data_IF_629307464076
#
_entry.id   IF_629307464076
#
_cell.length_a   1.000
_cell.length_b   1.000
_cell.length_c   1.000
_cell.angle_alpha   90.00
_cell.angle_beta   90.00
_cell.angle_gamma   90.00
#
_symmetry.space_group_name_H-M   'P 1'
#
loop_
_entity.id
_entity.type
_entity.pdbx_description
1 polymer ?
#
# COMPACT_ATOMS: atom_id res chain seq x y z
N UNK A 1 28.17 -20.11 -29.34
CA UNK A 1 27.73 -19.41 -29.08
C UNK A 1 25.83 -19.61 -29.08
N UNK A 2 25.47 -19.78 -28.13
CA UNK A 2 23.67 -20.06 -28.32
C UNK A 2 23.25 -18.74 -27.79
N UNK A 3 22.80 -17.86 -28.46
CA UNK A 3 21.83 -16.83 -28.71
C UNK A 3 20.27 -17.50 -28.44
N UNK A 4 20.25 -17.62 -26.87
CA UNK A 4 18.38 -17.55 -26.73
C UNK A 4 17.76 -16.15 -27.04
N UNK A 5 17.02 -17.09 -28.53
CA UNK A 5 16.19 -15.43 -29.28
C UNK A 5 15.01 -15.69 -28.34
N UNK A 6 15.13 -14.00 -27.99
CA UNK A 6 13.89 -13.75 -27.72
C UNK A 6 12.52 -13.68 -27.93
N UNK A 7 11.49 -14.88 -27.89
CA UNK A 7 10.37 -14.88 -28.43
C UNK A 7 9.48 -14.49 -27.17
N UNK A 8 9.35 -12.83 -26.79
CA UNK A 8 8.94 -12.53 -25.80
C UNK A 8 7.15 -12.57 -26.25
N UNK A 9 6.36 -13.18 -25.25
CA UNK A 9 5.14 -13.36 -24.91
C UNK A 9 4.13 -13.03 -26.43
N UNK A 10 4.50 -14.22 -26.97
CA UNK A 10 3.32 -13.42 -28.54
C UNK A 10 2.25 -13.86 -28.48
N UNK A 11 1.37 -12.89 -27.83
CA UNK A 11 -0.20 -12.83 -26.93
C UNK A 11 -0.75 -12.95 -28.98
N UNK A 12 -1.38 -14.34 -28.62
CA UNK A 12 -2.56 -14.33 -29.88
C UNK A 12 -3.92 -12.70 -29.80
N UNK A 13 -3.95 -12.54 -30.89
CA UNK A 13 -4.99 -11.45 -30.67
C UNK A 13 -6.07 -11.65 -30.57
N UNK A 14 -6.37 -12.70 -30.34
CA UNK A 14 -8.22 -12.84 -29.52
C UNK A 14 -7.91 -12.77 -28.10
N UNK A 15 -6.27 -12.91 -27.30
CA UNK A 15 -6.06 -12.46 -25.89
C UNK A 15 -6.40 -11.19 -25.69
N UNK A 16 -6.31 -10.16 -26.70
CA UNK A 16 -6.13 -9.06 -26.31
C UNK A 16 -7.53 -8.41 -26.52
N UNK A 17 -7.97 -7.77 -25.43
CA UNK A 17 -9.32 -6.89 -25.54
C UNK A 17 -9.11 -6.53 -26.67
N UNK A 18 -10.32 -6.50 -27.38
CA UNK A 18 -11.13 -6.13 -28.67
C UNK A 18 -10.94 -4.14 -27.82
N UNK A 19 -10.76 -3.23 -29.21
CA UNK A 19 -10.48 -1.96 -28.55
C UNK A 19 -11.73 -1.26 -28.48
N UNK A 20 -12.83 -1.71 -28.96
CA UNK A 20 -14.30 -1.33 -28.58
C UNK A 20 -14.80 -1.53 -26.75
N UNK A 21 -13.79 -2.70 -26.75
CA UNK A 21 -14.51 -2.49 -25.18
C UNK A 21 -13.48 -2.50 -24.40
N UNK A 22 -11.98 -1.91 -24.88
CA UNK A 22 -11.76 -0.77 -23.92
C UNK A 22 -12.02 0.50 -24.04
N UNK A 23 -12.34 0.71 -24.48
CA UNK A 23 -12.80 2.27 -25.07
C UNK A 23 -14.16 2.35 -24.20
N UNK A 24 -14.95 1.58 -24.52
CA UNK A 24 -16.23 1.46 -23.72
C UNK A 24 -16.46 1.43 -22.46
N UNK A 25 -15.30 0.60 -21.56
CA UNK A 25 -14.76 0.97 -20.55
C UNK A 25 -14.06 2.27 -19.64
N UNK A 26 -13.54 2.67 -20.80
CA UNK A 26 -12.69 3.89 -20.41
C UNK A 26 -13.66 5.19 -20.25
N UNK A 27 -14.29 5.16 -21.24
CA UNK A 27 -15.90 6.25 -20.86
C UNK A 27 -16.77 5.95 -19.91
N UNK A 28 -17.00 4.75 -19.34
CA UNK A 28 -17.76 4.47 -18.21
C UNK A 28 -16.71 5.12 -17.16
N UNK A 29 -15.93 4.74 -17.15
CA UNK A 29 -14.85 5.27 -16.02
C UNK A 29 -15.18 6.99 -16.05
N UNK A 30 -14.62 7.58 -16.81
CA UNK A 30 -14.56 9.18 -17.39
C UNK A 30 -15.75 9.74 -16.59
N UNK A 31 -17.51 8.78 -17.02
CA UNK A 31 -18.49 9.07 -16.85
C UNK A 31 -18.71 9.20 -15.34
N UNK A 32 -18.06 8.19 -14.51
CA UNK A 32 -17.78 7.89 -13.39
C UNK A 32 -17.42 9.13 -12.26
N UNK A 33 -15.85 8.93 -12.90
CA UNK A 33 -14.97 10.07 -12.35
C UNK A 33 -15.54 11.63 -12.70
N UNK A 34 -16.26 12.13 -13.35
CA UNK A 34 -17.04 13.50 -13.82
C UNK A 34 -18.40 13.56 -13.45
N UNK A 35 -19.19 12.89 -13.09
CA UNK A 35 -20.72 12.62 -12.79
C UNK A 35 -20.83 12.81 -11.57
N UNK A 36 -21.88 12.40 -11.13
CA UNK A 36 -22.82 12.79 -9.14
C UNK A 36 -21.86 11.50 -8.67
N UNK A 37 -21.40 10.67 -9.00
CA UNK A 37 -20.49 9.81 -8.07
C UNK A 37 -19.56 9.58 -7.61
N UNK A 38 -19.07 10.55 -8.54
CA UNK A 38 -17.60 11.57 -8.21
C UNK A 38 -17.36 12.61 -7.51
N UNK A 39 -18.47 13.44 -7.60
CA UNK A 39 -18.24 14.16 -6.40
C UNK A 39 -18.97 13.72 -5.31
N UNK A 40 -19.81 12.95 -5.26
CA UNK A 40 -20.41 12.26 -3.75
C UNK A 40 -18.81 11.31 -3.08
N UNK A 41 -17.55 10.85 -3.83
CA UNK A 41 -16.66 10.22 -3.91
C UNK A 41 -15.44 11.30 -3.51
N UNK A 42 -15.77 12.67 -3.69
CA UNK A 42 -14.47 13.55 -3.58
C UNK A 42 -14.71 14.17 -2.13
N UNK A 43 -16.65 14.11 -1.91
CA UNK A 43 -16.71 14.86 -0.51
C UNK A 43 -16.13 13.61 1.03
N UNK A 44 -16.14 12.20 0.50
CA UNK A 44 -15.53 11.01 0.57
C UNK A 44 -13.66 11.16 1.51
N UNK A 45 -13.18 11.69 -0.04
CA UNK A 45 -12.09 11.76 0.28
C UNK A 45 -11.31 12.57 0.43
N UNK A 46 -12.04 13.97 1.00
CA UNK A 46 -12.17 15.28 2.35
C UNK A 46 -12.32 14.83 3.74
N UNK A 47 -12.36 13.67 4.25
CA UNK A 47 -12.19 13.40 5.69
C UNK A 47 -11.10 13.44 6.15
N UNK A 48 -10.97 14.01 7.38
CA UNK A 48 -9.92 14.30 8.59
C UNK A 48 -9.65 12.77 8.92
N UNK A 49 -8.45 11.91 8.87
CA UNK A 49 -7.70 10.68 9.10
C UNK A 49 -7.97 10.73 10.71
N UNK A 50 -8.88 10.53 11.18
CA UNK A 50 -8.97 10.44 13.14
C UNK A 50 -8.08 9.67 13.80
N UNK A 51 -6.92 9.59 13.03
CA UNK A 51 -5.85 7.98 13.71
C UNK A 51 -4.88 8.53 14.37
N UNK A 52 -5.36 9.53 15.05
CA UNK A 52 -4.51 10.02 16.63
C UNK A 52 -5.08 9.32 17.85
N UNK A 53 -4.97 8.51 18.48
CA UNK A 53 -5.00 8.15 19.72
C UNK A 53 -4.19 8.08 20.68
N UNK A 54 -4.42 9.08 22.20
CA UNK A 54 -3.17 9.05 22.55
C UNK A 54 -3.33 7.79 24.06
N UNK A 55 -2.15 7.96 24.37
CA UNK A 55 -1.60 6.93 25.41
C UNK A 55 -1.90 5.63 25.17
N UNK A 56 -0.33 4.83 25.53
CA UNK A 56 -0.27 3.78 25.89
C UNK A 56 1.20 3.75 26.46
N UNK A 57 1.47 3.07 27.44
CA UNK A 57 2.73 2.90 28.45
C UNK A 57 3.60 1.72 27.43
N UNK A 58 4.81 2.95 27.57
CA UNK A 58 5.79 2.30 26.91
C UNK A 58 6.30 0.94 27.97
N UNK A 59 6.82 0.24 26.78
CA UNK A 59 7.84 -1.58 26.75
C UNK A 59 8.75 -0.78 26.77
N UNK A 60 10.23 -1.04 27.23
CA UNK A 60 11.47 -0.71 26.79
C UNK A 60 11.87 -1.10 25.24
N UNK A 61 12.39 -0.49 24.70
CA UNK A 61 12.81 -0.42 23.12
C UNK A 61 11.70 -0.71 22.17
N UNK A 62 10.52 -0.42 22.66
CA UNK A 62 8.85 -0.10 21.99
C UNK A 62 8.10 0.79 21.69
N UNK A 63 8.00 1.38 21.05
CA UNK A 63 6.81 2.58 20.73
C UNK A 63 5.92 2.34 21.16
N UNK A 64 5.61 3.67 22.01
CA UNK A 64 3.60 3.58 22.95
C UNK A 64 3.16 2.12 21.94
N UNK A 65 2.15 1.31 22.31
CA UNK A 65 1.25 0.91 21.48
C UNK A 65 0.44 1.92 20.76
N UNK A 66 -0.11 1.88 19.96
CA UNK A 66 -1.27 2.43 19.19
C UNK A 66 -2.37 2.01 20.18
N UNK A 67 -3.08 3.04 20.18
CA UNK A 67 -4.70 2.43 20.73
C UNK A 67 -5.79 2.26 19.41
N UNK A 68 -5.13 1.05 18.71
CA UNK A 68 -6.05 0.63 17.79
C UNK A 68 -6.52 -0.50 18.96
N UNK A 69 -7.92 -0.29 18.15
CA UNK A 69 -9.04 -2.12 18.27
C UNK A 69 -8.43 -3.29 17.23
N UNK A 70 -9.38 -4.23 17.86
CA UNK A 70 -9.47 -5.32 16.45
C UNK A 70 -10.50 -4.77 15.75
N UNK A 71 -10.53 -4.60 14.23
CA UNK A 71 -11.44 -4.44 13.48
C UNK A 71 -12.59 -5.44 13.47
N UNK A 72 -14.07 -4.56 13.57
CA UNK A 72 -14.83 -5.67 13.40
C UNK A 72 -15.51 -5.99 12.10
N UNK A 73 -15.17 -5.01 11.34
CA UNK A 73 -14.87 -5.80 9.81
C UNK A 73 -15.24 -7.42 9.71
N UNK A 74 -16.28 -8.17 9.50
CA UNK A 74 -16.06 -9.58 9.39
C UNK A 74 -15.14 -9.96 8.13
N UNK A 75 -14.04 -10.61 8.52
CA UNK A 75 -13.26 -11.10 7.34
C UNK A 75 -11.55 -10.50 7.90
N UNK A 76 -11.86 -9.18 8.25
CA UNK A 76 -10.41 -8.10 8.67
C UNK A 76 -9.52 -8.58 9.95
N UNK A 77 -10.17 -9.51 10.27
CA UNK A 77 -8.79 -10.61 10.91
C UNK A 77 -8.58 -11.85 10.65
N UNK A 78 -7.07 -12.14 10.83
CA UNK A 78 -6.34 -13.32 10.40
C UNK A 78 -6.33 -14.17 11.78
N UNK A 79 -6.59 -15.84 11.63
CA UNK A 79 -5.55 -16.44 12.51
C UNK A 79 -4.60 -16.64 12.17
N UNK A 80 -3.68 -16.18 11.27
CA UNK A 80 -2.14 -16.76 11.17
C UNK A 80 -1.69 -15.99 12.48
N UNK A 81 -0.25 -16.13 12.43
CA UNK A 81 0.97 -16.34 13.34
C UNK A 81 0.92 -14.73 13.02
N UNK A 82 1.58 -14.34 14.25
CA UNK A 82 2.01 -12.90 14.25
C UNK A 82 3.30 -12.75 13.88
N UNK A 83 4.17 -11.68 12.72
CA UNK A 83 5.17 -11.78 12.52
C UNK A 83 6.19 -11.10 13.85
N UNK A 84 6.96 -11.78 14.37
CA UNK A 84 7.68 -11.44 15.37
C UNK A 84 8.74 -9.94 15.28
N UNK A 85 7.98 -8.68 16.27
CA UNK A 85 8.21 -7.70 16.04
C UNK A 85 9.55 -7.09 15.66
N UNK A 86 10.61 -8.33 15.82
CA UNK A 86 12.38 -7.92 15.67
C UNK A 86 12.03 -7.70 13.65
N UNK A 87 11.75 -8.60 13.39
CA UNK A 87 11.49 -9.48 11.31
C UNK A 87 10.77 -7.75 11.16
N UNK A 88 9.67 -7.42 11.84
CA UNK A 88 9.22 -5.93 11.01
C UNK A 88 9.84 -5.13 11.62
N UNK A 89 10.47 -4.66 12.21
CA UNK A 89 11.59 -3.54 12.78
C UNK A 89 13.00 -3.72 12.05
N UNK A 90 13.52 -4.97 11.49
CA UNK A 90 14.74 -4.73 10.95
C UNK A 90 14.62 -5.68 9.68
N UNK A 91 14.25 -5.84 9.04
CA UNK A 91 13.64 -6.77 7.61
C UNK A 91 12.70 -6.08 6.87
N UNK A 92 13.53 -5.17 5.79
CA UNK A 92 12.98 -4.32 5.08
C UNK A 92 13.00 -3.76 3.92
N UNK A 93 11.94 -3.16 3.06
CA UNK A 93 12.46 -2.89 1.63
C UNK A 93 12.15 -1.82 1.44
N UNK A 94 13.04 -0.70 2.00
CA UNK A 94 13.05 0.95 2.11
C UNK A 94 13.95 1.36 1.34
N UNK A 95 14.06 1.65 -0.41
CA UNK A 95 15.68 2.06 -1.19
C UNK A 95 16.02 2.92 -1.22
N UNK A 96 15.13 4.19 -0.48
CA UNK A 96 15.81 5.56 -0.05
C UNK A 96 16.67 5.19 1.27
N UNK A 97 16.45 4.32 2.03
CA UNK A 97 17.37 3.91 2.57
C UNK A 97 18.82 2.86 2.40
N UNK A 98 18.59 2.56 1.37
CA UNK A 98 19.52 0.93 1.04
C UNK A 98 19.05 0.00 0.85
N UNK A 99 19.77 -1.12 -0.25
CA UNK A 99 19.19 -1.97 -0.60
C UNK A 99 19.07 -3.15 -0.04
N UNK A 100 19.77 -3.43 1.08
CA UNK A 100 19.87 -4.65 1.80
C UNK A 100 18.98 -4.55 2.59
N UNK A 101 18.38 -5.42 3.20
CA UNK A 101 17.41 -5.59 4.18
C UNK A 101 17.19 -4.91 5.45
N UNK A 102 18.71 -5.23 5.89
CA UNK A 102 18.57 -4.01 7.12
C UNK A 102 19.28 -2.92 7.13
N UNK A 103 19.57 -2.16 6.15
CA UNK A 103 20.15 -0.70 5.77
C UNK A 103 18.66 0.23 6.09
N UNK A 104 17.43 -0.15 5.85
CA UNK A 104 16.51 0.48 6.64
C UNK A 104 16.40 0.90 7.73
N UNK A 105 16.55 -0.69 8.51
CA UNK A 105 16.77 -0.26 10.13
C UNK A 105 17.71 0.17 10.92
N UNK A 106 19.05 0.37 9.82
CA UNK A 106 20.29 1.37 10.21
C UNK A 106 20.03 3.14 10.33
N UNK A 107 19.83 2.97 8.79
CA UNK A 107 19.87 4.14 8.55
C UNK A 107 18.13 5.27 8.02
N UNK A 108 16.90 4.64 8.45
CA UNK A 108 15.89 5.21 8.68
C UNK A 108 15.89 6.65 9.63
N UNK A 109 16.37 6.06 10.89
CA UNK A 109 16.49 7.36 11.75
C UNK A 109 17.17 8.68 11.88
N UNK A 110 17.59 8.48 10.23
CA UNK A 110 18.02 10.18 9.78
C UNK A 110 16.58 11.12 9.39
N UNK A 111 15.32 10.38 8.41
CA UNK A 111 14.79 11.13 8.28
C UNK A 111 13.47 11.68 9.50
N UNK A 112 13.15 12.87 9.31
CA UNK A 112 12.62 13.95 10.02
C UNK A 112 11.52 13.68 9.78
N UNK A 113 10.20 12.91 10.49
CA UNK A 113 9.39 12.12 10.52
C UNK A 113 8.12 13.33 10.71
N UNK A 114 8.34 14.58 11.21
CA UNK A 114 7.62 15.55 12.05
C UNK A 114 8.77 16.68 11.84
N UNK A 115 7.85 18.62 11.43
CA UNK A 115 6.43 18.14 10.90
C UNK A 115 6.55 17.74 9.56
N UNK A 116 5.30 16.89 9.21
CA UNK A 116 5.06 16.68 7.86
C UNK A 116 3.76 17.16 7.53
N UNK A 117 3.82 17.71 5.63
CA UNK A 117 2.94 18.37 4.95
C UNK A 117 2.54 17.20 3.82
#
# INVERSE_FOLDING_TARGET
>A
MHFLRDRGFALPSSEITARPVYEGRRDLLKLLAGGAAGAAMAAWAGRDALAQGAGATARPNKLPPLPAGRTPVSGGMTMEKLTPYADVTSYNNFYEFGTDKEDPGRLAHTLKTRPWT
#
